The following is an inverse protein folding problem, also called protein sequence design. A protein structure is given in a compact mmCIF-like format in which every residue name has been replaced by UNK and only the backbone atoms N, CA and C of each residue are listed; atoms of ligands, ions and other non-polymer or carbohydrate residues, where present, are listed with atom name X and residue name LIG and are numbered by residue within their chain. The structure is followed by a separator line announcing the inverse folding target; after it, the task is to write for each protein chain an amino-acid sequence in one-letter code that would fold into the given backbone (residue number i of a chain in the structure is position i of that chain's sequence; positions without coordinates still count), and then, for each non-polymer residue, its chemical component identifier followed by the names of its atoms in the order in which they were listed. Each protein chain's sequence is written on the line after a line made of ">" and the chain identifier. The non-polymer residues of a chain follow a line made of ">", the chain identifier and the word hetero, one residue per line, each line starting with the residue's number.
data_IF_054317061443
#
_entry.id   IF_054317061443
#
_cell.length_a   1.000
_cell.length_b   1.000
_cell.length_c   1.000
_cell.angle_alpha   90.00
_cell.angle_beta   90.00
_cell.angle_gamma   90.00
#
_symmetry.space_group_name_H-M   'P 1'
#
loop_
_entity.id
_entity.type
_entity.pdbx_description
1 polymer ?
#
# COMPACT_ATOMS: atom_id res chain seq x y z
N UNK A 1 18.72 -14.34 -13.33
CA UNK A 1 19.05 -15.40 -12.13
C UNK A 1 19.52 -16.42 -12.12
N UNK A 2 20.60 -16.66 -12.05
CA UNK A 2 21.59 -17.66 -11.81
C UNK A 2 21.14 -18.93 -11.73
N UNK A 3 20.70 -19.17 -11.04
CA UNK A 3 19.90 -20.52 -10.61
C UNK A 3 18.60 -20.50 -10.08
N UNK A 4 18.12 -19.64 -10.41
CA UNK A 4 16.20 -19.82 -10.07
C UNK A 4 15.34 -20.08 -11.61
N UNK A 5 15.19 -21.08 -12.16
CA UNK A 5 14.32 -21.36 -13.28
C UNK A 5 12.97 -21.28 -12.76
N UNK A 6 12.36 -20.93 -11.72
CA UNK A 6 10.98 -20.75 -10.99
C UNK A 6 10.85 -19.48 -11.26
N UNK A 7 9.03 -19.25 -11.17
CA UNK A 7 8.33 -18.29 -10.54
C UNK A 7 8.93 -17.24 -9.32
N UNK A 8 8.71 -16.00 -9.38
CA UNK A 8 8.97 -15.34 -8.14
C UNK A 8 7.89 -15.57 -7.10
N UNK A 9 8.47 -16.21 -6.04
CA UNK A 9 7.29 -16.85 -4.88
C UNK A 9 6.85 -15.27 -4.03
N UNK A 10 7.03 -14.26 -4.03
CA UNK A 10 6.08 -13.13 -3.77
C UNK A 10 6.48 -11.78 -4.13
N UNK A 11 6.37 -10.86 -3.57
CA UNK A 11 6.26 -9.91 -4.17
C UNK A 11 7.62 -8.97 -3.73
N UNK A 12 8.07 -9.44 -2.48
CA UNK A 12 9.57 -8.54 -1.98
C UNK A 12 10.62 -9.66 -2.48
N UNK A 13 10.26 -10.91 -3.27
CA UNK A 13 11.34 -11.85 -3.57
C UNK A 13 11.58 -10.87 -5.11
N UNK A 14 10.25 -10.74 -5.97
CA UNK A 14 10.18 -10.31 -7.16
C UNK A 14 11.18 -8.92 -7.24
N UNK A 15 11.40 -8.17 -5.97
CA UNK A 15 11.94 -7.04 -5.99
C UNK A 15 13.89 -7.57 -5.87
N UNK A 16 13.51 -8.16 -4.88
CA UNK A 16 14.99 -8.88 -4.57
C UNK A 16 15.76 -9.69 -5.96
N UNK A 17 15.36 -10.01 -6.42
CA UNK A 17 16.04 -10.08 -7.82
C UNK A 17 16.12 -9.06 -8.45
N UNK A 18 15.90 -7.91 -8.00
CA UNK A 18 16.29 -6.62 -8.91
C UNK A 18 17.11 -5.81 -8.10
N UNK A 19 17.91 -6.06 -7.03
CA UNK A 19 18.74 -5.42 -6.43
C UNK A 19 19.48 -4.49 -6.48
N UNK A 20 20.47 -5.41 -7.38
CA UNK A 20 21.77 -5.11 -8.12
C UNK A 20 21.53 -3.71 -9.13
N UNK A 21 20.42 -3.58 -9.42
CA UNK A 21 19.93 -2.83 -10.39
C UNK A 21 19.62 -1.44 -9.18
N UNK A 22 18.81 -1.53 -8.25
CA UNK A 22 18.25 -0.36 -7.52
C UNK A 22 19.20 -0.40 -6.77
N UNK A 23 20.74 -0.84 -6.29
CA UNK A 23 21.86 -0.31 -5.78
C UNK A 23 22.55 0.62 -6.38
N UNK A 24 22.67 0.36 -8.08
CA UNK A 24 22.89 1.04 -9.07
C UNK A 24 22.41 2.29 -9.02
N UNK A 25 21.27 2.37 -9.15
CA UNK A 25 20.71 3.92 -8.72
C UNK A 25 20.64 4.96 -8.09
N UNK A 26 21.45 5.97 -8.57
CA UNK A 26 21.76 7.18 -8.05
C UNK A 26 20.46 8.13 -7.61
N UNK A 27 19.59 7.23 -6.30
CA UNK A 27 18.09 8.00 -5.76
C UNK A 27 18.60 7.56 -4.42
N UNK A 28 17.91 8.25 -3.25
CA UNK A 28 17.57 8.44 -1.47
C UNK A 28 16.39 7.47 -1.62
N UNK A 29 14.96 7.62 -2.47
CA UNK A 29 13.80 6.97 -2.18
C UNK A 29 13.37 5.73 -3.21
N UNK A 30 12.72 4.40 -3.01
CA UNK A 30 12.30 3.84 -3.80
C UNK A 30 11.03 4.03 -4.24
N UNK A 31 10.29 3.95 -5.01
CA UNK A 31 8.46 3.40 -4.61
C UNK A 31 8.10 2.09 -5.22
N UNK A 32 7.80 1.59 -4.54
CA UNK A 32 6.97 0.06 -5.00
C UNK A 32 5.35 0.39 -5.39
N UNK A 33 5.19 -0.25 -6.48
CA UNK A 33 3.95 -0.08 -6.71
C UNK A 33 2.98 -1.48 -7.50
N UNK A 34 1.77 -1.69 -6.54
CA UNK A 34 1.34 -3.08 -7.47
C UNK A 34 0.76 -2.37 -8.98
N UNK A 35 0.85 -3.91 -9.45
CA UNK A 35 0.67 -4.26 -10.72
C UNK A 35 -0.90 -4.38 -11.32
N UNK A 36 -1.58 -4.73 -10.34
CA UNK A 36 -3.13 -4.81 -10.75
C UNK A 36 -4.03 -3.89 -9.76
N UNK A 37 -3.45 -3.04 -9.47
CA UNK A 37 -4.61 -1.75 -8.92
C UNK A 37 -4.91 -0.41 -10.27
N UNK A 38 -6.06 0.18 -9.53
CA UNK A 38 -6.73 0.75 -10.39
C UNK A 38 -6.94 1.77 -9.59
N UNK A 39 -6.14 3.29 -10.00
CA UNK A 39 -6.37 4.26 -9.30
C UNK A 39 -5.36 5.56 -9.92
N UNK A 40 -5.44 7.08 -9.32
CA UNK A 40 -5.13 7.63 -9.62
C UNK A 40 -4.34 8.81 -8.47
N UNK A 41 -2.73 8.65 -8.53
CA UNK A 41 -1.53 9.48 -7.28
C UNK A 41 -1.24 10.21 -8.17
N UNK A 42 -1.19 11.55 -7.02
CA UNK A 42 0.58 12.35 -7.37
C UNK A 42 1.35 11.60 -6.79
N UNK A 43 2.22 11.03 -7.00
CA UNK A 43 3.56 10.39 -6.29
C UNK A 43 4.48 11.30 -5.71
N UNK A 44 4.21 12.50 -6.00
CA UNK A 44 5.48 13.83 -5.40
C UNK A 44 4.46 14.28 -4.20
N UNK A 45 3.61 14.19 -4.12
CA UNK A 45 3.14 14.48 -2.41
C UNK A 45 3.23 13.08 -1.66
N UNK A 46 3.08 11.73 -2.30
CA UNK A 46 3.51 10.79 -1.59
C UNK A 46 5.49 11.15 -0.89
N UNK A 47 6.02 11.02 -1.68
CA UNK A 47 7.07 11.59 -1.65
C UNK A 47 7.59 12.45 -0.40
N UNK A 48 6.96 13.56 -0.82
CA UNK A 48 6.85 14.78 0.15
C UNK A 48 6.65 14.27 1.69
N UNK A 49 5.64 13.80 1.40
CA UNK A 49 4.96 13.14 3.10
C UNK A 49 6.14 12.12 3.48
N UNK A 50 6.63 11.20 2.94
CA UNK A 50 7.43 10.38 3.57
C UNK A 50 9.35 11.11 3.94
N UNK A 51 9.03 12.20 3.71
CA UNK A 51 10.50 12.96 4.35
C UNK A 51 10.16 13.87 4.70
N UNK A 52 9.12 14.86 4.69
CA UNK A 52 8.38 15.43 6.11
C UNK A 52 8.38 14.51 7.44
N UNK A 53 7.57 13.16 7.35
CA UNK A 53 7.25 12.28 8.15
C UNK A 53 8.85 11.38 9.35
N UNK A 54 10.15 12.08 7.79
CA UNK A 54 11.04 11.04 8.32
C UNK A 54 10.96 9.82 8.43
N UNK A 55 10.31 9.46 7.74
CA UNK A 55 10.07 8.36 7.40
C UNK A 55 11.28 7.00 7.20
N UNK A 56 10.97 5.91 7.40
CA UNK A 56 12.27 4.79 6.94
C UNK A 56 10.85 4.10 5.67
N UNK A 57 9.90 3.89 6.09
CA UNK A 57 9.13 3.52 5.17
C UNK A 57 7.77 4.15 5.42
N UNK A 58 6.94 4.77 3.82
CA UNK A 58 5.81 4.97 4.39
C UNK A 58 4.67 4.44 3.01
N UNK A 59 3.54 3.61 3.97
CA UNK A 59 2.57 3.00 3.21
C UNK A 59 1.56 3.61 3.37
N UNK A 60 0.97 3.88 1.35
CA UNK A 60 -0.68 4.39 1.12
C UNK A 60 -1.52 3.90 1.61
N UNK A 61 -2.31 4.63 2.24
CA UNK A 61 -3.57 3.32 3.43
C UNK A 61 -4.75 4.25 2.65
N UNK A 62 -5.54 3.50 2.74
CA UNK A 62 -7.15 3.97 3.18
C UNK A 62 -8.26 3.38 3.55
N UNK A 63 -9.35 4.40 4.07
CA UNK A 63 -10.41 3.71 4.95
C UNK A 63 -10.79 2.92 4.41
N UNK A 64 -11.54 2.09 5.08
CA UNK A 64 -12.19 0.67 4.36
C UNK A 64 -13.52 0.33 5.11
N UNK A 65 -14.33 -0.09 4.69
CA UNK A 65 -15.29 -0.68 5.77
C UNK A 65 -15.33 -1.96 5.85
N UNK A 66 -16.63 -2.63 6.49
CA UNK A 66 -16.19 -4.32 7.08
C UNK A 66 -16.28 -5.55 6.41
N UNK A 67 -17.00 -4.80 5.16
CA UNK A 67 -17.19 -6.32 4.22
C UNK A 67 -15.62 -6.66 3.46
N UNK A 68 -15.14 -5.34 3.27
CA UNK A 68 -13.66 -5.21 2.03
C UNK A 68 -12.23 -5.75 3.65
N UNK A 69 -12.60 -5.20 4.60
CA UNK A 69 -11.22 -5.22 5.79
C UNK A 69 -10.66 -6.75 5.49
N UNK A 70 -11.25 -7.64 5.33
CA UNK A 70 -10.94 -9.00 4.96
C UNK A 70 -9.87 -9.64 4.10
N UNK A 71 -10.00 -8.82 3.21
CA UNK A 71 -8.86 -8.82 2.12
C UNK A 71 -7.41 -8.45 1.60
N UNK A 72 -7.32 -7.22 2.97
CA UNK A 72 -6.71 -6.70 2.70
C UNK A 72 -5.73 -6.72 4.19
N UNK A 73 -4.24 -5.89 3.88
CA UNK A 73 -3.47 -6.16 5.28
C UNK A 73 -4.21 -4.65 5.82
N UNK A 74 -4.28 -4.18 7.04
CA UNK A 74 -4.81 -3.97 8.02
C UNK A 74 -4.23 -3.30 8.90
N UNK A 75 -4.15 -2.10 9.24
CA UNK A 75 -2.89 -1.42 10.34
C UNK A 75 -3.80 0.00 11.29
N UNK A 76 -2.96 -0.08 12.37
CA UNK A 76 -3.57 1.28 13.55
C UNK A 76 -2.39 2.17 13.18
N UNK A 77 -3.01 3.17 13.60
CA UNK A 77 -2.20 4.36 13.87
C UNK A 77 -2.22 5.57 14.80
N UNK A 78 -0.74 5.57 15.34
CA UNK A 78 -1.44 7.13 16.65
C UNK A 78 -1.90 8.25 16.20
N UNK A 79 -1.29 8.81 16.78
CA UNK A 79 -1.91 10.39 16.78
C UNK A 79 -0.79 11.16 15.78
N UNK A 80 0.04 10.69 15.44
CA UNK A 80 1.08 11.37 14.30
C UNK A 80 1.48 10.69 13.21
N UNK A 81 0.41 9.57 12.80
CA UNK A 81 0.15 8.71 11.56
C UNK A 81 1.22 8.03 11.58
N UNK A 82 1.89 7.59 12.71
CA UNK A 82 2.89 6.25 12.50
C UNK A 82 2.28 4.97 12.90
N UNK A 83 2.50 3.81 12.17
CA UNK A 83 1.79 2.68 12.11
C UNK A 83 2.36 2.12 13.51
N UNK A 84 1.27 1.45 14.31
CA UNK A 84 2.04 1.23 15.36
C UNK A 84 1.41 -0.50 15.72
N UNK A 85 0.77 -1.09 14.56
CA UNK A 85 0.24 -2.71 14.43
C UNK A 85 -0.65 -2.67 13.04
N UNK A 86 0.13 -4.05 12.45
CA UNK A 86 -0.15 -4.40 11.45
C UNK A 86 -0.43 -6.29 10.99
N UNK A 87 -1.53 -6.27 10.74
CA UNK A 87 -2.22 -7.89 10.43
C UNK A 87 -1.92 -7.58 8.62
N UNK A 88 -2.20 -8.47 8.22
CA UNK A 88 -2.33 -9.18 7.11
C UNK A 88 -3.57 -10.00 6.70
N UNK A 89 -4.74 -9.43 5.86
CA UNK A 89 -5.76 -10.52 5.89
C UNK A 89 -6.63 -10.61 7.11
N UNK A 90 -6.77 -10.05 8.05
CA UNK A 90 -6.96 -10.98 9.40
C UNK A 90 -8.90 -11.32 9.31
N UNK A 91 -8.58 -12.46 10.12
CA UNK A 91 -10.17 -12.99 10.40
C UNK A 91 -11.03 -12.54 11.89
N UNK A 92 -12.23 -12.72 11.84
CA UNK A 92 -12.58 -13.35 12.94
C UNK A 92 -12.42 -12.49 14.07
N UNK A 93 -11.42 -12.89 15.11
CA UNK A 93 -11.74 -12.17 16.30
C UNK A 93 -10.25 -10.91 15.68
N UNK A 94 -9.48 -11.57 15.43
CA UNK A 94 -8.33 -10.98 14.65
C UNK A 94 -8.72 -9.11 14.08
N UNK A 95 -9.72 -9.92 13.27
CA UNK A 95 -10.16 -8.17 12.58
C UNK A 95 -10.53 -7.14 13.23
N UNK A 96 -11.82 -7.90 14.46
CA UNK A 96 -12.89 -6.88 15.26
C UNK A 96 -10.84 -5.86 15.49
N UNK A 97 -10.28 -6.88 16.30
CA UNK A 97 -9.03 -5.80 17.45
C UNK A 97 -8.79 -4.90 16.11
N UNK A 98 -8.70 -5.16 14.83
CA UNK A 98 -7.88 -3.70 13.52
C UNK A 98 -8.76 -2.72 13.93
N UNK A 99 -9.83 -2.75 14.52
CA UNK A 99 -10.80 -1.65 14.73
C UNK A 99 -10.36 0.00 14.73
N UNK A 100 -10.21 0.77 14.07
CA UNK A 100 -9.53 1.57 15.03
C UNK A 100 -11.21 3.45 14.55
N UNK A 101 -10.59 3.92 15.27
CA UNK A 101 -11.39 5.37 14.92
C UNK A 101 -10.46 6.26 13.73
N UNK A 102 -11.56 5.88 12.60
CA UNK A 102 -10.25 6.69 11.60
C UNK A 102 -10.87 7.78 11.31
N UNK A 103 -11.35 8.77 12.43
CA UNK A 103 -11.05 10.53 12.34
C UNK A 103 -9.71 10.70 12.65
N UNK A 104 -8.50 10.09 13.26
CA UNK A 104 -7.40 10.14 13.30
C UNK A 104 -6.92 10.52 11.62
N UNK A 105 -7.55 9.99 11.00
CA UNK A 105 -7.14 10.63 9.04
C UNK A 105 -7.89 11.80 8.67
N UNK A 106 -8.90 12.56 9.17
CA UNK A 106 -9.74 13.64 8.94
C UNK A 106 -11.14 13.27 8.49
N UNK A 107 -11.33 11.79 8.32
CA UNK A 107 -12.77 11.45 8.04
C UNK A 107 -13.69 12.14 8.99
N UNK A 108 -15.09 12.57 8.65
CA UNK A 108 -16.49 12.82 9.57
C UNK A 108 -16.39 11.94 10.85
N UNK A 109 -16.86 12.13 11.95
CA UNK A 109 -17.85 10.96 12.58
C UNK A 109 -18.63 9.83 11.52
N UNK A 110 -19.38 10.16 11.08
CA UNK A 110 -19.95 9.18 9.86
C UNK A 110 -19.18 8.54 9.39
N UNK A 111 -18.73 8.86 8.57
CA UNK A 111 -17.51 8.21 7.65
C UNK A 111 -16.86 7.61 8.56
N UNK A 112 -16.32 7.54 9.40
CA UNK A 112 -15.67 6.98 10.36
C UNK A 112 -16.29 5.66 10.36
N UNK A 113 -17.46 6.08 10.56
CA UNK A 113 -18.41 4.61 11.32
C UNK A 113 -18.61 3.93 10.21
N UNK A 114 -18.56 4.23 9.34
CA UNK A 114 -19.04 3.38 8.25
C UNK A 114 -17.47 3.06 7.43
N UNK A 115 -16.42 3.42 7.78
CA UNK A 115 -14.99 2.83 7.55
C UNK A 115 -14.00 2.64 8.71
N UNK A 116 -14.19 1.69 9.72
CA UNK A 116 -13.72 1.52 10.42
C UNK A 116 -12.13 0.79 10.72
N UNK A 117 -11.58 0.81 9.37
CA UNK A 117 -10.28 -0.19 9.31
C UNK A 117 -9.47 1.28 8.21
N UNK A 118 -8.28 0.93 8.66
CA UNK A 118 -7.18 1.47 7.90
C UNK A 118 -6.43 0.13 6.78
N UNK A 119 -6.66 0.63 5.62
CA UNK A 119 -6.13 -0.69 4.80
C UNK A 119 -4.69 0.02 4.01
N UNK A 120 -3.84 -1.17 3.76
CA UNK A 120 -3.11 -0.79 2.73
C UNK A 120 -3.20 -1.07 1.42
N UNK A 121 -2.50 -0.24 0.99
CA UNK A 121 -2.99 -0.28 -0.81
C UNK A 121 -2.19 -0.78 -1.39
N UNK A 122 -0.86 -1.70 -1.03
CA UNK A 122 0.36 -2.56 -1.10
C UNK A 122 0.97 -1.14 -2.45
N UNK A 123 1.43 -0.27 -1.97
CA UNK A 123 1.84 0.88 -2.65
C UNK A 123 3.10 1.31 -1.70
N UNK A 124 3.93 1.55 -1.36
CA UNK A 124 5.11 1.74 -0.51
C UNK A 124 5.90 3.04 -1.19
N UNK A 125 6.71 3.34 -0.27
CA UNK A 125 7.99 4.49 -0.62
C UNK A 125 8.80 4.23 0.94
N UNK A 126 10.25 3.96 -0.14
CA UNK A 126 11.39 3.41 0.79
C UNK A 126 12.28 4.42 0.70
N UNK A 127 13.06 4.60 2.14
CA UNK A 127 14.61 4.64 2.08
C UNK A 127 15.54 3.70 1.40
N UNK A 128 16.12 4.11 0.29
CA UNK A 128 17.10 3.15 -0.42
C UNK A 128 17.80 2.35 0.44
N UNK A 129 18.27 2.79 1.32
CA UNK A 129 19.24 1.49 2.19
C UNK A 129 18.29 1.21 3.26
N UNK A 130 17.45 1.12 3.30
CA UNK A 130 16.45 0.85 4.73
C UNK A 130 15.99 -0.70 3.31
N UNK A 131 14.94 -0.54 2.26
CA UNK A 131 14.90 -1.28 1.52
C UNK A 131 15.89 -2.76 1.42
N UNK A 132 17.25 -1.99 0.97
CA UNK A 132 18.04 -3.12 0.72
C UNK A 132 18.55 -3.89 2.14
N UNK A 133 18.65 -3.10 2.69
CA UNK A 133 19.12 -3.94 4.22
C UNK A 133 17.93 -4.88 4.33
N UNK A 134 16.57 -4.37 4.64
CA UNK A 134 15.20 -5.80 4.76
C UNK A 134 15.43 -6.92 3.87
N UNK A 135 15.85 -6.35 2.74
CA UNK A 135 15.45 -7.47 1.42
C UNK A 135 17.00 -8.46 1.50
N UNK A 136 17.96 -7.99 1.89
CA UNK A 136 19.23 -8.46 2.30
C UNK A 136 19.57 -9.49 3.62
N UNK A 137 18.71 -9.00 4.43
CA UNK A 137 18.90 -9.60 5.80
C UNK A 137 17.94 -10.60 5.69
N UNK A 138 16.82 -10.23 5.09
CA UNK A 138 15.58 -11.17 5.46
C UNK A 138 15.42 -11.97 3.75
N UNK A 139 16.44 -12.65 3.90
CA UNK A 139 16.34 -13.21 2.32
C UNK A 139 15.11 -14.34 1.86
N UNK A 140 14.95 -15.26 2.89
CA UNK A 140 13.83 -16.01 3.61
C UNK A 140 12.18 -15.35 3.40
N UNK A 141 12.20 -14.28 3.53
CA UNK A 141 11.05 -13.71 3.25
C UNK A 141 10.67 -13.19 2.11
N UNK A 142 9.74 -13.40 1.48
CA UNK A 142 9.15 -13.23 -0.25
C UNK A 142 8.22 -12.29 -0.49
N UNK A 143 7.21 -12.01 0.83
CA UNK A 143 6.80 -11.13 0.81
C UNK A 143 6.90 -9.75 1.42
N UNK A 144 5.82 -8.55 0.61
CA UNK A 144 5.99 -7.32 1.43
C UNK A 144 5.00 -7.14 2.57
N UNK A 145 3.46 -7.58 2.31
CA UNK A 145 2.76 -7.69 3.57
C UNK A 145 2.66 -8.37 4.43
N UNK A 146 2.89 -9.99 4.17
CA UNK A 146 2.80 -10.62 5.23
C UNK A 146 4.02 -10.77 6.35
N UNK A 147 5.38 -10.27 5.44
CA UNK A 147 6.53 -10.29 6.25
C UNK A 147 7.34 -9.04 6.38
N UNK A 148 7.81 -8.66 5.36
CA UNK A 148 9.21 -7.66 5.23
C UNK A 148 8.15 -6.52 6.27
N UNK A 149 7.06 -5.89 5.92
CA UNK A 149 6.02 -4.87 6.50
C UNK A 149 6.01 -5.00 8.01
N UNK A 150 5.48 -5.87 8.49
CA UNK A 150 5.31 -6.47 9.99
C UNK A 150 6.62 -6.52 10.33
N UNK A 151 7.92 -7.26 10.12
CA UNK A 151 8.85 -7.42 10.14
C UNK A 151 9.70 -5.95 10.99
N UNK A 152 9.63 -5.05 9.62
CA UNK A 152 10.08 -4.08 9.93
C UNK A 152 9.37 -2.94 11.31
N UNK A 153 7.85 -2.93 11.50
CA UNK A 153 7.64 -1.95 12.13
C UNK A 153 7.99 -2.38 13.28
N UNK A 154 8.46 -2.91 14.04
CA UNK A 154 9.31 -2.98 15.12
C UNK A 154 10.41 -1.85 15.38
N UNK A 155 11.77 -1.99 14.31
CA UNK A 155 12.67 -1.09 13.83
C UNK A 155 12.66 0.00 13.65
N UNK A 156 12.07 0.26 12.55
CA UNK A 156 11.82 1.30 11.71
C UNK A 156 10.90 2.65 11.47
N UNK A 157 10.37 3.91 11.24
CA UNK A 157 10.03 4.58 11.30
C UNK A 157 8.32 4.54 10.15
N UNK A 158 7.46 3.39 10.94
CA UNK A 158 6.42 3.45 9.52
C UNK A 158 5.31 4.42 9.16
N UNK A 159 5.05 5.05 8.44
CA UNK A 159 4.36 6.20 8.37
C UNK A 159 3.34 5.77 7.74
N UNK A 160 1.89 5.99 7.85
CA UNK A 160 0.95 6.10 6.94
C UNK A 160 0.70 6.98 6.32
N UNK A 161 0.13 7.25 4.52
CA UNK A 161 0.11 8.36 4.08
C UNK A 161 -1.80 8.42 3.47
N UNK A 162 -2.29 9.01 4.04
CA UNK A 162 -3.86 8.84 3.60
C UNK A 162 -4.00 9.17 1.67
N UNK A 163 -4.44 8.23 1.19
CA UNK A 163 -5.14 8.21 -0.10
C UNK A 163 -6.37 8.59 -0.11
N UNK A 164 -6.53 10.09 -0.86
CA UNK A 164 -7.86 10.57 -1.12
C UNK A 164 -8.26 10.13 -2.28
N UNK A 165 -8.97 9.37 -2.91
CA UNK A 165 -9.46 8.86 -4.50
C UNK A 165 -9.54 7.75 -4.71
N UNK A 166 -10.51 7.47 -5.85
CA UNK A 166 -11.02 5.72 -5.79
C UNK A 166 -9.45 5.14 -6.20
N UNK A 167 -9.64 4.17 -5.52
CA UNK A 167 -8.88 2.67 -5.76
C UNK A 167 -9.60 1.18 -5.62
N UNK A 168 -8.99 0.29 -6.32
CA UNK A 168 -9.17 -0.96 -6.27
C UNK A 168 -8.60 -1.69 -6.68
N UNK A 169 -8.36 -2.54 -6.05
CA UNK A 169 -7.43 -3.83 -6.01
C UNK A 169 -8.47 -4.79 -6.98
N UNK A 170 -7.87 -4.97 -8.55
CA UNK A 170 -8.52 -5.76 -9.42
C UNK A 170 -7.84 -7.10 -9.99
N UNK A 171 -7.55 -7.58 -8.99
CA UNK A 171 -6.46 -8.91 -8.85
C UNK A 171 -7.09 -9.94 -9.26
N UNK A 172 -8.82 -9.76 -8.77
CA UNK A 172 -9.58 -11.10 -9.36
C UNK A 172 -10.35 -10.67 -10.90
N UNK A 173 -10.71 -12.01 -11.22
CA UNK A 173 -11.95 -12.07 -11.76
C UNK A 173 -13.13 -10.88 -11.66
N UNK A 174 -13.66 -11.11 -10.40
CA UNK A 174 -14.76 -10.46 -9.98
C UNK A 174 -14.73 -9.08 -9.79
N UNK A 175 -13.29 -8.74 -9.05
CA UNK A 175 -13.14 -7.16 -8.79
C UNK A 175 -12.65 -6.83 -9.93
N UNK A 176 -12.32 -7.20 -10.87
CA UNK A 176 -11.89 -6.66 -12.42
C UNK A 176 -13.31 -6.25 -13.15
N UNK A 177 -13.95 -7.34 -12.96
CA UNK A 177 -15.35 -6.87 -13.60
C UNK A 177 -16.39 -5.85 -12.75
N UNK A 178 -16.54 -5.69 -11.16
CA UNK A 178 -17.20 -5.15 -10.66
C UNK A 178 -16.33 -3.24 -11.13
N UNK A 179 -14.97 -3.32 -10.94
CA UNK A 179 -14.04 -2.28 -11.26
C UNK A 179 -14.46 -1.68 -13.12
N UNK A 180 -14.98 -2.42 -14.21
CA UNK A 180 -15.87 -2.20 -15.30
C UNK A 180 -16.75 -1.49 -15.09
N UNK A 181 -17.52 -1.78 -14.33
CA UNK A 181 -19.14 -1.92 -14.18
C UNK A 181 -19.49 -0.34 -13.36
N UNK A 182 -18.43 -0.52 -12.20
CA UNK A 182 -18.40 0.63 -11.54
C UNK A 182 -18.21 2.48 -12.57
N UNK A 183 -17.89 2.32 -13.55
CA UNK A 183 -17.09 3.24 -14.44
C UNK A 183 -18.65 3.53 -15.10
N UNK A 184 -19.28 2.56 -15.26
CA UNK A 184 -20.84 2.76 -16.09
C UNK A 184 -22.17 3.04 -14.95
N UNK A 185 -21.67 3.42 -13.66
CA UNK A 185 -22.63 3.61 -12.97
C UNK A 185 -22.67 5.29 -12.54
N UNK A 186 -24.13 5.34 -12.25
CA UNK A 186 -24.00 6.95 -11.57
C UNK A 186 -24.72 6.83 -10.08
N UNK A 187 -23.90 7.99 -9.03
CA UNK A 187 -22.30 8.68 -10.38
C UNK A 187 -21.26 8.00 -10.10
N UNK A 188 -21.07 8.45 -11.16
CA UNK A 188 -19.33 8.02 -11.44
C UNK A 188 -18.39 8.31 -10.77
N UNK A 189 -17.43 7.04 -10.33
CA UNK A 189 -16.30 7.34 -9.05
C UNK A 189 -15.69 8.33 -9.46
N UNK A 190 -14.76 8.76 -8.75
CA UNK A 190 -13.78 9.62 -8.75
C UNK A 190 -12.49 9.49 -9.78
N UNK A 191 -12.53 9.02 -10.94
CA UNK A 191 -11.43 8.52 -11.75
C UNK A 191 -12.02 8.80 -12.75
N UNK A 192 -11.05 9.35 -13.35
CA UNK A 192 -10.88 9.94 -14.90
C UNK A 192 -9.75 9.33 -15.49
N UNK A 193 -10.02 8.36 -16.87
CA UNK A 193 -9.01 8.64 -17.88
C UNK A 193 -8.02 9.25 -18.24
N UNK A 194 -9.59 10.76 -18.85
CA UNK A 194 -8.93 11.67 -19.40
C UNK A 194 -8.30 12.64 -18.78
N UNK A 195 -7.96 12.99 -17.76
CA UNK A 195 -7.03 13.87 -16.69
C UNK A 195 -5.97 14.70 -17.59
N UNK A 196 -6.45 15.93 -18.45
CA UNK A 196 -5.18 16.55 -19.10
C UNK A 196 -4.02 17.17 -18.28
N UNK A 197 -4.24 17.16 -17.06
CA UNK A 197 -2.40 17.48 -16.25
C UNK A 197 -2.04 16.65 -16.08
N UNK A 198 -2.44 14.80 -15.87
CA UNK A 198 -2.30 14.20 -15.60
C UNK A 198 -2.54 12.86 -16.50
N UNK A 199 -1.84 12.98 -17.63
CA UNK A 199 -2.26 11.83 -18.72
C UNK A 199 -1.66 10.61 -18.60
N UNK A 200 -2.69 9.54 -19.02
CA UNK A 200 -2.37 7.88 -18.74
C UNK A 200 -1.56 7.63 -20.52
N UNK A 201 -0.71 7.69 -20.07
CA UNK A 201 -0.03 7.10 -21.48
C UNK A 201 -0.21 5.66 -21.49
N UNK A 202 -0.01 4.63 -22.73
CA UNK A 202 -0.62 3.92 -23.00
C UNK A 202 -0.24 3.48 -24.41
N UNK A 203 0.00 2.11 -24.62
CA UNK A 203 -0.02 1.86 -26.31
C UNK A 203 -0.99 0.99 -26.97
#
# INVERSE_FOLDING_TARGET
>A
TKDNSGWFQGTADAVRQYIDSIKAWDVDEVIILSGDHLYRMDYSKFIEHHRESKADITLSVVPIDDKRASSFGLMKINDRGRIIDFAEKPKGEELKQMQVDTTVLGLTPEQARQSPYIASMGIYVFKKDVLINLLEKNFDQTDFGNEIIPGAAKDHNLQAYLFKGYWEDIGTIESFYQANLALTKQPLPDFSFYDEKAPIYTR
#
